data_IF_363617891279
#
_entry.id   IF_363617891279
#
_cell.length_a   1.000
_cell.length_b   1.000
_cell.length_c   1.000
_cell.angle_alpha   90.00
_cell.angle_beta   90.00
_cell.angle_gamma   90.00
#
_symmetry.space_group_name_H-M   'P 1'
#
loop_
_entity.id
_entity.type
_entity.pdbx_description
1 polymer ?
#
# COMPACT_ATOMS: atom_id res chain seq x y z
N UNK A 1 -40.14 35.64 41.96
CA UNK A 1 -39.03 35.27 42.61
C UNK A 1 -37.95 34.30 41.95
N UNK A 2 -36.68 35.19 42.00
CA UNK A 2 -35.30 34.58 40.97
C UNK A 2 -34.93 33.78 42.37
N UNK A 3 -34.45 32.27 41.59
CA UNK A 3 -33.56 31.38 42.39
C UNK A 3 -32.46 30.65 41.44
N UNK A 4 -31.44 31.66 41.33
CA UNK A 4 -30.37 30.93 40.63
C UNK A 4 -29.69 30.16 41.55
N UNK A 5 -29.17 29.14 40.98
CA UNK A 5 -28.39 27.96 41.83
C UNK A 5 -27.42 27.30 40.04
N UNK A 6 -26.45 27.50 39.86
CA UNK A 6 -25.21 26.61 39.77
C UNK A 6 -24.85 25.64 38.60
N UNK A 7 -24.26 26.02 37.64
CA UNK A 7 -22.78 25.08 37.41
C UNK A 7 -22.49 23.74 37.77
N UNK A 8 -22.75 22.84 37.52
CA UNK A 8 -21.42 21.72 37.00
C UNK A 8 -21.40 21.42 35.72
N UNK A 9 -20.21 21.46 35.64
CA UNK A 9 -19.09 20.91 34.52
C UNK A 9 -18.84 19.57 34.54
N UNK A 10 -19.52 18.53 33.75
CA UNK A 10 -18.97 17.47 33.57
C UNK A 10 -18.52 17.01 31.65
N UNK A 11 -17.70 17.39 31.59
CA UNK A 11 -17.19 17.33 30.40
C UNK A 11 -16.23 16.17 30.28
N UNK A 12 -17.04 15.17 30.11
CA UNK A 12 -16.45 13.75 29.84
C UNK A 12 -16.52 13.29 28.27
N UNK A 13 -15.42 13.86 28.02
CA UNK A 13 -14.54 14.07 26.37
C UNK A 13 -14.73 12.22 26.57
N UNK A 14 -15.30 11.48 26.05
CA UNK A 14 -15.19 9.79 25.99
C UNK A 14 -14.18 9.96 24.78
N UNK A 15 -12.70 9.85 24.87
CA UNK A 15 -12.20 9.87 23.47
C UNK A 15 -12.47 8.02 23.47
N UNK A 16 -13.39 8.06 22.09
CA UNK A 16 -13.05 6.50 21.53
C UNK A 16 -11.42 6.63 21.00
N UNK A 17 -10.53 6.57 21.56
CA UNK A 17 -9.62 6.08 20.51
C UNK A 17 -9.63 4.57 20.29
N UNK A 18 -10.51 4.30 18.74
CA UNK A 18 -10.64 3.53 18.16
C UNK A 18 -9.49 3.36 17.58
N UNK A 19 -8.36 3.05 18.09
CA UNK A 19 -7.26 2.08 17.04
C UNK A 19 -7.69 1.07 16.38
N UNK A 20 -8.47 1.16 15.09
CA UNK A 20 -7.80 0.23 14.03
C UNK A 20 -6.56 -0.05 13.94
N UNK A 21 -6.25 -1.16 14.12
CA UNK A 21 -5.15 -1.68 13.76
C UNK A 21 -5.12 -1.86 12.37
N UNK A 22 -4.82 -0.69 11.47
CA UNK A 22 -4.90 -0.77 9.89
C UNK A 22 -4.16 -1.75 9.23
N UNK A 23 -4.62 -2.54 8.92
CA UNK A 23 -3.46 -3.92 8.49
C UNK A 23 -3.43 -3.44 7.07
N UNK A 24 -3.46 -2.07 6.71
CA UNK A 24 -3.54 -2.03 4.76
C UNK A 24 -2.46 -0.64 5.16
N UNK A 25 -2.07 -0.22 3.77
CA UNK A 25 -0.93 0.70 3.86
C UNK A 25 -1.83 2.02 3.86
N UNK A 26 -1.27 3.31 4.06
CA UNK A 26 -1.73 4.56 4.09
C UNK A 26 -1.69 4.88 2.77
N UNK A 27 -2.58 5.95 2.40
CA UNK A 27 -2.54 6.54 1.06
C UNK A 27 -1.00 7.20 0.76
N UNK A 28 -0.83 7.65 2.08
CA UNK A 28 0.05 8.62 1.78
C UNK A 28 1.60 7.72 1.84
N UNK A 29 1.74 6.61 2.20
CA UNK A 29 2.62 5.60 2.16
C UNK A 29 2.53 5.09 1.19
N UNK A 30 1.54 4.80 0.60
CA UNK A 30 1.44 4.21 -0.93
C UNK A 30 2.12 4.89 -2.20
N UNK A 31 1.85 6.32 -1.86
CA UNK A 31 2.26 7.86 -2.99
C UNK A 31 4.17 7.40 -2.20
N UNK A 32 4.15 7.14 -1.41
CA UNK A 32 5.61 7.41 -1.25
C UNK A 32 6.62 6.12 -1.46
N UNK A 33 5.86 4.61 -1.47
CA UNK A 33 6.28 3.40 -2.11
C UNK A 33 6.79 3.76 -3.68
N UNK A 34 5.23 4.15 -4.02
CA UNK A 34 5.55 4.02 -5.60
C UNK A 34 6.52 5.47 -6.09
N UNK A 35 6.27 6.12 -5.60
CA UNK A 35 7.41 7.45 -6.05
C UNK A 35 8.95 6.50 -5.93
N UNK A 36 9.30 6.14 -5.02
CA UNK A 36 10.33 5.31 -4.76
C UNK A 36 10.94 4.17 -5.47
N UNK A 37 9.71 3.53 -6.13
CA UNK A 37 10.25 2.30 -6.62
C UNK A 37 10.64 3.06 -8.36
N UNK A 38 9.74 3.74 -8.74
CA UNK A 38 10.06 4.39 -10.18
C UNK A 38 11.50 4.77 -10.04
N UNK A 39 11.89 5.63 -9.27
CA UNK A 39 12.88 6.49 -8.72
C UNK A 39 13.78 5.46 -8.69
N UNK A 40 14.09 4.19 -7.88
CA UNK A 40 15.04 3.93 -7.63
C UNK A 40 15.34 2.40 -8.03
N UNK A 41 14.39 1.78 -8.50
CA UNK A 41 14.03 0.48 -8.89
C UNK A 41 14.48 0.38 -10.71
N UNK A 42 15.44 0.14 -11.03
CA UNK A 42 16.05 0.35 -12.95
C UNK A 42 14.69 -0.66 -13.60
N UNK A 43 14.26 -1.89 -12.99
CA UNK A 43 13.78 -2.89 -13.51
C UNK A 43 11.75 -2.36 -13.60
N UNK A 44 11.47 -1.42 -12.42
CA UNK A 44 10.44 -0.93 -12.48
C UNK A 44 10.32 -0.04 -13.74
N UNK A 45 8.76 0.46 -14.48
CA UNK A 45 8.73 1.18 -15.54
C UNK A 45 7.57 2.25 -15.35
N UNK A 46 6.82 1.24 -14.14
CA UNK A 46 5.55 2.36 -13.16
C UNK A 46 5.25 1.58 -12.19
N UNK A 47 4.15 2.07 -11.02
CA UNK A 47 3.97 1.06 -10.02
C UNK A 47 2.91 1.85 -9.88
N UNK A 48 1.47 1.43 -9.41
CA UNK A 48 0.25 2.02 -8.95
C UNK A 48 -0.22 0.49 -8.37
N UNK A 49 -1.01 1.43 -6.79
CA UNK A 49 -1.67 0.23 -6.02
C UNK A 49 -3.09 0.30 -6.43
N UNK A 50 -3.55 -1.57 -6.80
CA UNK A 50 -4.97 -0.63 -7.22
C UNK A 50 -5.90 -0.91 -6.26
N UNK A 51 -5.60 -1.12 -4.63
CA UNK A 51 -6.51 -1.13 -3.76
C UNK A 51 -5.46 -1.41 -2.55
N UNK A 52 -5.74 -0.59 -1.27
CA UNK A 52 -4.93 -0.42 0.25
C UNK A 52 -4.35 -1.70 0.59
N UNK A 53 -4.45 -2.98 -0.35
CA UNK A 53 -3.54 -4.14 0.10
C UNK A 53 -2.62 -4.46 -0.94
N UNK A 54 -3.17 -4.24 -2.50
CA UNK A 54 -2.41 -4.71 -3.46
C UNK A 54 -1.33 -3.67 -4.30
N UNK A 55 -0.25 -3.95 -4.21
CA UNK A 55 0.38 -3.41 -4.82
C UNK A 55 0.57 -3.75 -6.61
N UNK A 56 0.92 -2.86 -7.92
CA UNK A 56 0.99 -3.80 -8.67
C UNK A 56 2.29 -2.43 -9.14
N UNK A 57 2.91 -3.52 -9.36
CA UNK A 57 4.68 -3.45 -10.44
C UNK A 57 4.33 -3.59 -11.93
N UNK A 58 4.72 -2.35 -12.64
CA UNK A 58 4.76 -2.91 -14.31
C UNK A 58 6.79 -2.62 -14.70
N UNK A 59 6.90 -4.16 -14.96
CA UNK A 59 8.26 -3.80 -15.68
C UNK A 59 7.75 -4.60 -17.36
N UNK A 60 8.86 -4.73 -17.87
CA UNK A 60 9.10 -5.40 -19.03
C UNK A 60 9.30 -7.03 -19.26
N UNK A 61 8.07 -8.25 -19.78
CA UNK A 61 8.44 -9.10 -19.45
C UNK A 61 9.68 -9.64 -20.36
N UNK A 62 10.29 -10.56 -20.27
CA UNK A 62 12.13 -11.25 -20.68
C UNK A 62 11.13 -12.66 -20.71
N UNK A 63 10.11 -13.06 -20.54
CA UNK A 63 9.70 -14.42 -20.56
C UNK A 63 10.31 -15.48 -19.37
N UNK A 64 10.67 -14.57 -18.15
CA UNK A 64 10.95 -15.37 -16.93
C UNK A 64 9.85 -14.90 -15.84
N UNK A 65 9.53 -16.04 -15.24
CA UNK A 65 9.06 -15.72 -13.63
C UNK A 65 9.61 -15.01 -12.93
N UNK A 66 8.47 -13.77 -11.90
CA UNK A 66 9.22 -12.67 -11.57
C UNK A 66 8.64 -12.51 -10.41
N UNK A 67 8.45 -14.08 -9.53
CA UNK A 67 7.74 -14.27 -8.09
C UNK A 67 9.31 -14.01 -7.24
N UNK A 68 10.13 -14.43 -7.83
CA UNK A 68 11.27 -13.41 -6.86
C UNK A 68 11.71 -12.28 -7.12
N UNK A 69 11.05 -11.74 -7.97
CA UNK A 69 10.76 -9.84 -7.67
C UNK A 69 10.10 -9.54 -6.93
N UNK A 70 8.63 -9.97 -7.23
CA UNK A 70 7.75 -9.78 -6.23
C UNK A 70 8.18 -10.08 -4.74
N UNK A 71 8.85 -11.08 -4.27
CA UNK A 71 9.80 -11.10 -3.13
C UNK A 71 10.60 -9.89 -2.33
N UNK A 72 11.21 -9.68 -3.18
CA UNK A 72 12.19 -8.93 -2.99
C UNK A 72 11.59 -7.27 -3.10
N UNK A 73 10.42 -7.46 -3.80
CA UNK A 73 9.46 -5.77 -3.49
C UNK A 73 9.33 -6.02 -2.25
N UNK A 74 8.24 -7.27 -1.68
CA UNK A 74 7.97 -7.39 -0.32
C UNK A 74 9.13 -6.76 0.90
N UNK A 75 10.55 -7.21 0.27
CA UNK A 75 11.77 -6.79 1.69
C UNK A 75 11.80 -5.22 1.12
N UNK A 76 11.57 -4.93 0.17
CA UNK A 76 11.15 -3.32 0.07
C UNK A 76 10.36 -2.53 1.08
N UNK A 77 9.24 -3.21 0.97
CA UNK A 77 7.90 -2.51 1.92
C UNK A 77 8.33 -2.84 3.02
N UNK A 78 9.12 -3.71 3.43
CA UNK A 78 9.34 -4.34 5.29
C UNK A 78 10.72 -2.52 5.46
N UNK A 79 11.51 -2.67 4.25
CA UNK A 79 12.85 -1.64 5.20
C UNK A 79 12.09 -0.29 4.82
N UNK A 80 10.63 -0.21 4.46
CA UNK A 80 9.95 1.08 4.13
C UNK A 80 8.84 1.42 5.53
N UNK A 81 8.96 0.32 6.37
CA UNK A 81 8.54 0.75 7.50
C UNK A 81 6.78 -0.53 7.56
N UNK A 82 6.86 -1.48 6.29
CA UNK A 82 5.21 -2.06 5.88
C UNK A 82 5.47 -3.21 6.72
N UNK A 83 6.02 -3.46 7.42
CA UNK A 83 6.33 -5.08 7.65
C UNK A 83 5.08 -5.30 8.26
N UNK A 84 4.76 -6.44 8.35
CA UNK A 84 3.63 -6.96 9.19
C UNK A 84 2.04 -6.32 8.35
N UNK A 85 2.14 -5.77 7.23
CA UNK A 85 0.99 -5.62 6.45
C UNK A 85 0.63 -6.37 5.55
N UNK A 86 -0.51 -6.52 5.24
CA UNK A 86 -0.97 -7.30 4.64
C UNK A 86 -1.14 -7.23 2.78
N UNK A 87 0.02 -7.31 2.46
CA UNK A 87 0.17 -6.85 0.87
C UNK A 87 0.43 -7.59 -0.25
N UNK A 88 -0.24 -7.92 -1.11
CA UNK A 88 0.28 -8.78 -2.32
C UNK A 88 1.01 -7.70 -3.18
N UNK A 89 2.10 -8.30 -3.97
CA UNK A 89 2.42 -6.99 -4.30
C UNK A 89 2.46 -8.04 -5.99
N UNK A 90 2.23 -7.53 -7.39
CA UNK A 90 1.42 -8.47 -8.24
C UNK A 90 2.66 -7.48 -9.29
N UNK A 91 3.33 -8.41 -9.99
CA UNK A 91 4.70 -7.79 -10.86
C UNK A 91 3.93 -8.45 -12.72
N UNK A 92 3.70 -6.97 -13.34
CA UNK A 92 2.72 -6.85 -14.49
C UNK A 92 3.52 -6.82 -15.58
N UNK A 93 3.41 -6.92 -16.70
CA UNK A 93 3.70 -6.91 -17.88
C UNK A 93 3.33 -5.35 -18.68
N UNK A 94 4.15 -4.64 -18.47
CA UNK A 94 3.61 -2.87 -18.79
C UNK A 94 3.54 -2.83 -20.06
N UNK A 95 4.34 -3.47 -21.11
CA UNK A 95 4.31 -3.50 -22.15
C UNK A 95 2.66 -4.17 -23.36
N UNK A 96 2.46 -4.98 -22.16
CA UNK A 96 1.33 -5.62 -22.72
C UNK A 96 -0.14 -5.09 -22.10
N UNK A 97 0.15 -4.25 -20.88
CA UNK A 97 -0.73 -3.66 -20.81
C UNK A 97 -1.40 -2.32 -21.91
N UNK A 98 -0.29 -1.75 -22.27
CA UNK A 98 -0.31 -0.72 -23.01
C UNK A 98 -0.64 -1.47 -24.33
N UNK A 99 -0.22 -2.31 -24.48
CA UNK A 99 -0.60 -2.94 -26.67
C UNK A 99 -2.40 -3.21 -26.56
N UNK A 100 -2.79 -4.14 -25.21
CA UNK A 100 -4.10 -4.63 -25.23
C UNK A 100 -4.52 -4.10 -24.20
N UNK A 101 -4.80 -3.20 -22.86
CA UNK A 101 -5.41 -2.87 -22.31
C UNK A 101 -5.68 -3.95 -21.29
N UNK A 102 -5.08 -5.15 -21.48
CA UNK A 102 -4.79 -6.57 -20.71
C UNK A 102 -3.65 -6.40 -19.36
N UNK A 103 -4.36 -6.70 -17.88
CA UNK A 103 -3.37 -6.75 -16.47
C UNK A 103 -3.03 -7.99 -16.68
N UNK A 104 -1.48 -8.50 -17.55
CA UNK A 104 -0.99 -9.86 -17.13
C UNK A 104 0.05 -9.65 -16.17
N UNK A 105 -0.31 -10.53 -15.15
CA UNK A 105 0.57 -10.79 -13.94
C UNK A 105 1.75 -11.73 -14.38
N UNK A 106 3.10 -11.47 -14.41
CA UNK A 106 4.08 -12.36 -14.42
C UNK A 106 4.88 -12.57 -13.66
N UNK A 107 4.45 -12.59 -12.16
CA UNK A 107 4.74 -13.12 -10.81
C UNK A 107 3.98 -12.35 -9.78
N UNK A 108 3.89 -13.00 -8.70
CA UNK A 108 3.40 -12.72 -7.59
C UNK A 108 3.90 -12.92 -6.14
N UNK A 109 3.74 -12.08 -5.15
CA UNK A 109 4.18 -12.50 -3.73
C UNK A 109 2.52 -12.06 -2.98
N UNK A 110 2.36 -12.55 -1.88
CA UNK A 110 1.97 -11.95 -0.19
C UNK A 110 3.19 -12.19 0.33
N UNK A 111 3.17 -10.84 0.88
CA UNK A 111 4.07 -10.27 2.16
C UNK A 111 3.22 -10.58 3.26
N UNK A 112 4.16 -10.91 4.10
CA UNK A 112 4.01 -11.32 5.66
C UNK A 112 5.18 -10.58 6.45
#
# INVERSE_FOLDING_TARGET
>A
MKKIILLTTLLSSILVGCGEKHDVVSETDQKAITSYLIKNEPTVKDAAWSNNSTLKVGVIDNGTNRDGYAQYICEVLSQKGQQGKQVTVKVIDIQKLLNTNKWVTIGEKHCS
#
